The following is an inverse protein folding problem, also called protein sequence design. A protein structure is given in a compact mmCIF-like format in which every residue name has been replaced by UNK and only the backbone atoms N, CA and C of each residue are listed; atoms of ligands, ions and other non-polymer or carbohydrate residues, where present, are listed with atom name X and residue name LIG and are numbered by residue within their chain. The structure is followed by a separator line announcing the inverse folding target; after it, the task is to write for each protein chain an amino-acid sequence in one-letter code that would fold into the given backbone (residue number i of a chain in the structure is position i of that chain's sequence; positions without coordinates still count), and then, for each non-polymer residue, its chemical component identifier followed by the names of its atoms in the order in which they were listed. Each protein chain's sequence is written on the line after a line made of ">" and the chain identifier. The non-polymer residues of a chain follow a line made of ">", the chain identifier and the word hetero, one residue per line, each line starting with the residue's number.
data_IF_690017597111
#
_entry.id   IF_690017597111
#
_cell.length_a   1.000
_cell.length_b   1.000
_cell.length_c   1.000
_cell.angle_alpha   90.00
_cell.angle_beta   90.00
_cell.angle_gamma   90.00
#
_symmetry.space_group_name_H-M   'P 1'
#
loop_
_entity.id
_entity.type
_entity.pdbx_description
1 polymer ?
#
# COMPACT_ATOMS: atom_id res chain seq x y z
N UNK A 1 5.01 -31.52 36.03
CA UNK A 1 5.84 -31.48 35.26
C UNK A 1 4.57 -30.29 34.03
N UNK A 2 3.22 -31.24 34.24
CA UNK A 2 2.26 -31.02 33.43
C UNK A 2 1.78 -29.39 33.51
N UNK A 3 1.91 -29.04 34.87
CA UNK A 3 1.82 -27.82 35.27
C UNK A 3 2.56 -26.60 34.51
N UNK A 4 3.84 -27.25 34.47
CA UNK A 4 4.79 -26.09 33.73
C UNK A 4 5.03 -25.26 32.26
N UNK A 5 4.30 -26.40 31.24
CA UNK A 5 3.94 -26.81 30.00
C UNK A 5 3.02 -25.52 29.49
N UNK A 6 1.66 -25.35 30.27
CA UNK A 6 0.71 -24.77 30.38
C UNK A 6 1.07 -23.17 30.89
N UNK A 7 1.67 -23.55 31.42
CA UNK A 7 2.24 -21.87 31.94
C UNK A 7 3.32 -21.13 30.77
N UNK A 8 3.99 -22.25 30.19
CA UNK A 8 5.04 -21.76 29.01
C UNK A 8 4.66 -21.20 27.64
N UNK A 9 3.17 -22.65 27.77
CA UNK A 9 2.69 -21.88 26.17
C UNK A 9 1.77 -20.76 26.89
N UNK A 10 1.01 -20.45 27.57
CA UNK A 10 0.65 -19.19 28.06
C UNK A 10 1.26 -18.15 27.68
N UNK A 11 2.52 -18.37 28.29
CA UNK A 11 3.95 -17.13 28.28
C UNK A 11 4.26 -17.04 27.14
N UNK A 12 4.22 -17.37 25.62
CA UNK A 12 4.13 -17.68 24.51
C UNK A 12 3.39 -16.61 23.34
N UNK A 13 2.42 -16.91 24.11
CA UNK A 13 1.05 -16.23 23.74
C UNK A 13 0.94 -14.51 24.02
N UNK A 14 1.33 -14.14 25.06
CA UNK A 14 1.24 -12.92 25.68
C UNK A 14 2.60 -12.04 25.02
N UNK A 15 3.57 -12.65 24.54
CA UNK A 15 4.48 -11.88 23.36
C UNK A 15 4.78 -11.31 22.11
N UNK A 16 3.26 -11.67 21.88
CA UNK A 16 3.05 -11.42 20.27
C UNK A 16 1.93 -10.08 20.05
N UNK A 17 2.12 -9.06 21.12
CA UNK A 17 0.50 -7.97 21.21
C UNK A 17 1.91 -6.91 21.21
N UNK A 18 2.90 -6.66 21.29
CA UNK A 18 3.61 -5.51 21.22
C UNK A 18 3.49 -4.98 19.74
N UNK A 19 2.49 -4.27 19.46
CA UNK A 19 2.38 -3.06 18.48
C UNK A 19 2.89 -2.10 18.72
N UNK A 20 4.12 -1.42 18.69
CA UNK A 20 4.77 -0.40 18.32
C UNK A 20 4.41 0.23 17.70
N UNK A 21 3.50 1.14 18.56
CA UNK A 21 2.92 2.72 18.35
C UNK A 21 3.65 3.43 18.42
N UNK A 22 3.97 3.72 16.43
CA UNK A 22 4.82 4.49 15.68
C UNK A 22 4.18 5.68 14.89
N UNK A 23 4.71 7.18 15.20
CA UNK A 23 4.17 7.80 14.26
C UNK A 23 5.15 7.57 12.84
N UNK A 24 4.21 8.03 11.42
CA UNK A 24 5.62 7.71 10.56
C UNK A 24 5.66 10.02 9.57
N UNK A 25 6.93 10.18 9.88
CA UNK A 25 7.32 11.40 9.30
C UNK A 25 7.34 11.15 7.50
N UNK A 26 6.77 11.61 6.67
CA UNK A 26 7.39 11.94 5.12
C UNK A 26 7.74 12.90 5.23
N UNK A 27 9.02 13.49 4.64
CA UNK A 27 9.76 14.36 4.18
C UNK A 27 9.63 14.86 2.59
N UNK A 28 9.79 15.74 2.36
CA UNK A 28 10.14 16.19 1.04
C UNK A 28 11.08 15.73 -0.06
N UNK A 29 12.26 14.94 1.06
CA UNK A 29 12.81 13.94 0.19
C UNK A 29 12.55 12.95 0.26
N UNK A 30 11.15 12.48 0.45
CA UNK A 30 10.30 11.10 0.92
C UNK A 30 11.42 10.27 1.34
N UNK A 31 12.01 10.51 2.60
CA UNK A 31 12.59 9.60 3.34
C UNK A 31 11.29 9.63 4.09
N UNK A 32 11.27 8.02 4.68
CA UNK A 32 10.20 7.78 5.70
C UNK A 32 11.08 7.37 7.38
N UNK A 33 10.64 8.90 8.12
CA UNK A 33 10.99 8.19 9.63
C UNK A 33 9.91 7.93 10.41
N UNK A 34 10.37 6.41 10.84
CA UNK A 34 9.68 6.48 12.22
C UNK A 34 10.25 6.76 13.54
N UNK A 35 8.43 7.66 14.27
CA UNK A 35 9.55 8.07 15.18
C UNK A 35 8.08 8.43 16.12
N UNK A 36 8.00 8.76 17.66
CA UNK A 36 6.94 9.14 18.14
C UNK A 36 7.01 10.64 18.18
N UNK A 37 6.24 11.11 17.41
CA UNK A 37 6.39 12.91 17.16
C UNK A 37 6.03 13.61 19.18
N UNK A 38 6.99 14.26 19.17
CA UNK A 38 6.60 14.73 20.74
C UNK A 38 6.38 16.50 20.40
N UNK A 39 6.57 16.86 19.68
CA UNK A 39 6.34 18.75 19.56
C UNK A 39 6.12 18.93 18.14
N UNK A 40 4.83 19.58 17.49
CA UNK A 40 5.19 19.99 16.16
C UNK A 40 4.88 21.86 16.50
N UNK A 41 5.94 22.52 16.44
CA UNK A 41 5.50 24.33 16.03
C UNK A 41 5.68 24.83 14.86
N UNK A 42 5.71 25.92 14.57
CA UNK A 42 5.89 26.49 13.28
C UNK A 42 7.04 26.25 12.62
N UNK A 43 8.31 26.33 13.23
CA UNK A 43 9.33 26.16 12.61
C UNK A 43 10.30 24.56 12.21
N UNK A 44 9.66 23.91 13.39
CA UNK A 44 10.42 22.43 13.64
C UNK A 44 9.44 21.82 14.24
N UNK A 45 9.54 20.42 13.89
CA UNK A 45 8.89 19.28 14.63
C UNK A 45 9.77 18.12 15.47
N UNK A 46 9.48 17.97 16.60
CA UNK A 46 10.46 17.48 17.58
C UNK A 46 9.96 15.50 17.60
N UNK A 47 10.77 14.97 17.88
CA UNK A 47 10.29 13.62 17.55
C UNK A 47 11.49 12.50 17.58
N UNK A 48 11.06 11.37 18.57
CA UNK A 48 11.98 10.40 19.06
C UNK A 48 11.83 9.09 18.01
N UNK A 49 13.20 8.65 18.04
CA UNK A 49 13.26 7.31 16.70
C UNK A 49 13.84 5.83 17.38
N UNK A 50 12.82 4.99 17.10
CA UNK A 50 13.18 3.30 17.71
C UNK A 50 14.16 3.17 17.64
N UNK A 51 14.85 3.07 16.42
CA UNK A 51 16.19 2.66 16.50
C UNK A 51 17.35 3.42 17.73
N UNK A 52 17.11 4.23 18.14
CA UNK A 52 18.06 5.03 19.02
C UNK A 52 17.44 4.85 20.72
N UNK A 53 18.06 5.30 21.97
CA UNK A 53 17.68 5.12 22.88
C UNK A 53 17.05 6.71 23.16
N UNK A 54 15.99 6.13 23.63
CA UNK A 54 14.38 7.11 23.82
C UNK A 54 14.32 8.29 24.84
N UNK A 55 16.30 8.55 25.17
CA UNK A 55 16.42 9.90 25.87
C UNK A 55 16.87 11.21 24.46
N UNK A 56 17.01 10.76 23.09
CA UNK A 56 17.58 11.03 22.20
C UNK A 56 16.44 12.13 21.31
N UNK A 57 16.25 13.54 21.56
CA UNK A 57 15.20 13.95 21.07
C UNK A 57 15.83 14.65 19.63
N UNK A 58 15.46 14.14 18.33
CA UNK A 58 15.71 14.60 17.27
C UNK A 58 14.50 15.88 16.54
N UNK A 59 15.41 16.62 16.16
CA UNK A 59 14.24 18.19 15.26
C UNK A 59 14.78 17.75 13.50
N UNK A 60 13.51 18.28 12.94
CA UNK A 60 13.34 18.09 11.75
C UNK A 60 12.81 19.90 11.00
N UNK A 61 13.17 20.17 10.90
CA UNK A 61 12.59 22.01 10.48
C UNK A 61 10.78 21.34 9.69
N UNK A 62 10.09 21.93 9.70
CA UNK A 62 8.35 21.92 9.41
C UNK A 62 8.58 22.00 7.89
N UNK A 63 9.47 23.31 7.41
CA UNK A 63 9.55 23.09 5.87
C UNK A 63 10.03 21.24 5.03
N UNK A 64 10.38 20.65 5.61
CA UNK A 64 11.34 19.58 5.31
C UNK A 64 10.04 18.46 5.48
N UNK A 65 8.99 18.51 6.37
CA UNK A 65 8.21 17.78 6.14
C UNK A 65 6.65 17.88 5.44
N UNK A 66 6.06 16.79 4.21
CA UNK A 66 5.12 16.56 3.52
C UNK A 66 3.73 16.29 4.53
N UNK A 67 4.18 15.39 5.48
CA UNK A 67 2.98 14.97 5.92
C UNK A 67 3.47 14.14 7.27
N UNK A 68 2.66 13.60 8.57
CA UNK A 68 3.07 12.95 9.38
C UNK A 68 1.63 11.79 9.49
N UNK A 69 1.87 10.94 9.66
CA UNK A 69 0.81 9.83 9.75
C UNK A 69 1.30 9.22 11.18
N UNK A 70 -0.23 9.64 12.30
CA UNK A 70 0.47 9.16 13.70
C UNK A 70 -0.41 7.75 13.61
N UNK A 71 -0.02 7.47 15.09
CA UNK A 71 -0.22 5.82 14.86
C UNK A 71 -1.26 5.16 15.08
N UNK A 72 -2.55 6.57 15.61
CA UNK A 72 -4.11 6.11 15.30
C UNK A 72 -4.19 6.08 14.13
N UNK A 73 -3.87 6.63 13.20
CA UNK A 73 -4.09 6.39 11.60
C UNK A 73 -4.83 8.06 11.42
N UNK A 74 -4.35 9.14 11.88
CA UNK A 74 -4.94 10.38 11.57
C UNK A 74 -3.55 11.01 11.00
N UNK A 75 -3.56 11.61 9.93
CA UNK A 75 -2.99 12.89 9.18
C UNK A 75 -2.82 13.78 9.24
N UNK A 76 -1.23 15.05 9.39
CA UNK A 76 -1.43 16.49 9.28
C UNK A 76 -0.13 16.53 7.86
N UNK A 77 -0.96 17.14 7.02
CA UNK A 77 -0.43 18.36 6.15
C UNK A 77 0.11 19.19 5.72
N UNK A 78 1.28 19.24 5.91
CA UNK A 78 2.32 20.26 5.96
C UNK A 78 3.34 21.08 4.66
N UNK A 79 1.97 20.85 4.02
CA UNK A 79 2.14 21.61 2.21
C UNK A 79 1.32 22.71 2.34
N UNK A 80 1.90 23.86 2.00
CA UNK A 80 1.28 25.42 1.71
C UNK A 80 0.41 24.75 0.48
N UNK A 81 -1.03 25.17 -0.07
CA UNK A 81 -1.61 25.06 -1.40
C UNK A 81 -1.08 27.08 -2.00
N UNK A 82 -0.57 27.23 -3.30
CA UNK A 82 -0.02 27.68 -4.08
C UNK A 82 -1.42 28.59 -3.95
N UNK A 83 -1.08 29.81 -3.04
CA UNK A 83 -2.26 30.77 -3.29
C UNK A 83 -2.01 31.22 -4.43
N UNK A 84 -3.08 31.58 -5.80
CA UNK A 84 -3.61 32.22 -6.31
C UNK A 84 -3.54 33.48 -6.16
N UNK A 85 -2.73 34.40 -6.51
CA UNK A 85 -3.23 35.84 -6.14
C UNK A 85 -4.35 36.25 -7.29
N UNK A 86 -5.42 36.75 -6.99
CA UNK A 86 -6.13 37.19 -7.39
C UNK A 86 -5.86 38.66 -8.09
N UNK A 87 -5.60 38.10 -9.52
CA UNK A 87 -5.18 39.61 -10.47
C UNK A 87 -6.38 39.94 -11.27
N UNK A 88 -7.36 40.96 -10.49
CA UNK A 88 -8.42 41.41 -11.16
C UNK A 88 -8.12 42.53 -11.70
N UNK A 89 -8.14 42.42 -13.30
CA UNK A 89 -7.94 43.27 -14.55
C UNK A 89 -9.02 44.08 -15.08
N UNK A 90 -9.63 45.08 -15.01
CA UNK A 90 -10.30 46.01 -15.71
C UNK A 90 -9.61 46.10 -16.69
N UNK A 91 -10.40 45.74 -18.41
CA UNK A 91 -10.99 46.81 -19.27
C UNK A 91 -11.94 46.64 -20.01
N UNK A 92 -12.82 46.96 -19.87
CA UNK A 92 -14.01 47.13 -21.05
C UNK A 92 -13.05 47.84 -22.50
N UNK A 93 -13.37 48.01 -23.92
CA UNK A 93 -13.03 48.53 -24.74
C UNK A 93 -11.47 47.99 -25.15
N UNK A 94 -11.54 46.87 -26.54
CA UNK A 94 -10.90 47.35 -28.05
C UNK A 94 -11.75 46.69 -28.78
N UNK A 95 -12.79 46.72 -29.21
CA UNK A 95 -13.14 45.92 -30.51
C UNK A 95 -12.96 44.80 -31.92
N UNK A 96 -12.17 45.57 -32.30
CA UNK A 96 -11.61 45.63 -33.87
C UNK A 96 -9.96 44.72 -34.03
N UNK A 97 -9.39 45.15 -32.96
CA UNK A 97 -7.80 44.05 -33.23
C UNK A 97 -7.53 43.35 -33.05
N UNK A 98 -8.74 42.86 -32.15
CA UNK A 98 -8.84 41.34 -32.10
C UNK A 98 -8.59 40.42 -33.27
N UNK A 99 -9.86 40.84 -33.71
CA UNK A 99 -10.07 39.68 -35.09
C UNK A 99 -9.27 39.29 -36.13
N UNK A 100 -7.77 40.01 -36.52
CA UNK A 100 -6.90 39.74 -37.37
C UNK A 100 -6.06 39.10 -36.97
N UNK A 101 -5.61 39.07 -35.74
CA UNK A 101 -4.66 38.36 -34.75
C UNK A 101 -5.48 36.78 -34.47
N UNK A 102 -6.73 36.84 -33.97
CA UNK A 102 -7.24 35.25 -34.12
C UNK A 102 -7.80 35.13 -35.45
N UNK A 103 -7.27 35.60 -36.40
CA UNK A 103 -7.25 35.22 -38.20
C UNK A 103 -5.92 34.47 -38.04
N UNK A 104 -4.79 35.11 -37.58
CA UNK A 104 -3.26 34.44 -37.60
C UNK A 104 -3.42 33.57 -36.40
N UNK A 105 -3.87 33.11 -35.81
CA UNK A 105 -3.71 32.11 -35.00
C UNK A 105 -4.78 30.86 -35.03
N UNK A 106 -5.71 31.13 -35.99
CA UNK A 106 -6.42 29.82 -36.48
C UNK A 106 -5.59 29.30 -37.60
N UNK A 107 -4.95 30.36 -38.20
CA UNK A 107 -4.33 29.43 -39.09
C UNK A 107 -2.65 28.31 -38.94
N UNK A 108 -2.21 29.17 -37.53
CA UNK A 108 -1.69 28.13 -36.89
C UNK A 108 -1.94 27.03 -36.53
N UNK A 109 -3.26 26.93 -35.69
CA UNK A 109 -3.73 26.10 -35.25
C UNK A 109 -4.30 24.65 -36.25
N UNK A 110 -4.09 24.82 -37.41
CA UNK A 110 -4.93 23.79 -38.40
C UNK A 110 -3.13 23.02 -39.12
N UNK A 111 -2.27 23.63 -38.58
CA UNK A 111 -1.17 23.12 -38.66
C UNK A 111 -0.50 21.75 -37.62
N UNK A 112 -1.26 21.77 -36.14
CA UNK A 112 -0.25 20.77 -35.28
C UNK A 112 -1.11 19.69 -35.09
N UNK A 113 0.22 18.60 -34.95
CA UNK A 113 0.11 17.50 -34.76
C UNK A 113 -0.48 16.61 -33.77
N UNK A 114 -1.75 16.22 -34.52
CA UNK A 114 -3.06 15.21 -33.92
C UNK A 114 -2.05 14.85 -32.43
N UNK A 115 -1.95 15.18 -31.04
CA UNK A 115 -1.27 14.07 -30.22
C UNK A 115 -2.37 12.97 -29.40
N UNK A 116 -1.94 11.72 -29.86
CA UNK A 116 -2.93 10.61 -29.30
C UNK A 116 -3.07 10.17 -27.97
N UNK A 117 -4.26 9.97 -27.70
CA UNK A 117 -4.58 9.60 -25.75
C UNK A 117 -3.99 8.33 -25.58
N UNK A 118 -3.10 7.10 -26.27
CA UNK A 118 -2.93 6.30 -26.35
C UNK A 118 -1.94 6.28 -24.81
N UNK A 119 -1.29 7.37 -24.38
CA UNK A 119 -0.03 7.62 -23.69
C UNK A 119 -0.77 7.00 -22.06
N UNK A 120 -2.25 7.67 -21.84
CA UNK A 120 -2.57 7.09 -20.38
C UNK A 120 -3.47 5.93 -20.59
N UNK A 121 -3.95 5.14 -21.70
CA UNK A 121 -4.43 3.86 -21.43
C UNK A 121 -3.52 3.00 -21.45
N UNK A 122 -2.25 3.36 -21.60
CA UNK A 122 -0.85 2.66 -21.42
C UNK A 122 -0.41 1.91 -20.62
N UNK A 123 -0.74 3.38 -19.06
CA UNK A 123 -0.24 3.46 -17.70
C UNK A 123 -1.16 2.33 -16.87
N UNK A 124 -2.54 2.38 -17.51
CA UNK A 124 -3.40 1.77 -16.92
C UNK A 124 -4.22 0.12 -16.75
N UNK A 125 -3.81 0.07 -18.33
CA UNK A 125 -2.70 -1.18 -18.67
C UNK A 125 -1.83 -1.50 -17.90
N UNK A 126 -1.06 -2.77 -17.76
CA UNK A 126 0.39 -2.73 -16.82
C UNK A 126 -0.11 -2.73 -15.16
N UNK A 127 -1.17 -2.06 -14.69
CA UNK A 127 -2.06 -2.52 -13.05
C UNK A 127 -2.09 -3.16 -12.88
N UNK A 128 -1.81 -3.97 -11.85
CA UNK A 128 -2.42 -5.04 -11.06
C UNK A 128 -3.41 -4.68 -10.38
N UNK A 129 -4.74 -5.08 -10.16
CA UNK A 129 -5.48 -5.04 -9.13
C UNK A 129 -6.45 -6.25 -8.67
N UNK A 130 -6.74 -6.21 -7.34
CA UNK A 130 -7.56 -7.42 -7.08
C UNK A 130 -9.13 -7.01 -6.93
N UNK A 131 -9.66 -7.77 -7.35
CA UNK A 131 -11.29 -7.77 -7.15
C UNK A 131 -11.74 -8.92 -6.64
N UNK A 132 -12.04 -8.89 -5.11
CA UNK A 132 -12.21 -10.19 -4.45
C UNK A 132 -11.41 -11.35 -4.22
N UNK A 133 -11.67 -11.95 -5.39
CA UNK A 133 -10.82 -13.45 -5.18
C UNK A 133 -10.20 -13.55 -6.80
N UNK A 134 -10.25 -12.72 -7.85
CA UNK A 134 -10.06 -12.72 -9.04
C UNK A 134 -8.82 -11.22 -9.00
N UNK A 135 -7.82 -11.50 -9.87
CA UNK A 135 -6.88 -10.28 -10.12
C UNK A 135 -7.21 -9.84 -12.01
N UNK A 136 -7.07 -8.59 -11.99
CA UNK A 136 -7.49 -7.97 -13.38
C UNK A 136 -6.43 -7.35 -13.75
N UNK A 137 -5.77 -7.43 -15.08
CA UNK A 137 -4.77 -6.89 -15.74
C UNK A 137 -4.96 -6.48 -16.96
N UNK A 138 -5.17 -5.20 -17.31
CA UNK A 138 -5.34 -5.01 -19.38
C UNK A 138 -6.40 -4.91 -18.99
N UNK A 139 -7.87 -4.86 -18.12
CA UNK A 139 -9.44 -4.99 -18.01
C UNK A 139 -9.50 -6.35 -18.20
N UNK A 140 -8.62 -7.61 -18.09
CA UNK A 140 -9.22 -8.73 -18.50
C UNK A 140 -8.88 -9.87 -16.95
N UNK A 141 -9.24 -10.45 -16.81
CA UNK A 141 -9.30 -11.15 -15.33
C UNK A 141 -7.89 -12.26 -15.68
N UNK A 142 -7.03 -12.48 -14.46
CA UNK A 142 -5.79 -13.27 -15.09
C UNK A 142 -6.26 -14.19 -13.79
N UNK A 143 -5.58 -15.38 -13.75
CA UNK A 143 -5.15 -16.40 -12.12
C UNK A 143 -4.15 -15.66 -11.81
N UNK A 144 -4.18 -16.11 -10.33
CA UNK A 144 -2.54 -16.32 -9.29
C UNK A 144 -1.56 -16.16 -9.93
N UNK A 145 -2.15 -17.53 -10.54
CA UNK A 145 -0.04 -17.95 -11.50
C UNK A 145 0.38 -17.43 -12.53
N UNK A 146 -0.70 -16.47 -13.09
CA UNK A 146 -0.28 -15.44 -14.05
C UNK A 146 -0.06 -13.96 -13.36
N UNK A 147 -0.49 -13.83 -12.21
CA UNK A 147 0.44 -12.75 -11.34
C UNK A 147 1.45 -12.76 -11.75
N UNK A 148 1.43 -13.86 -10.45
CA UNK A 148 2.82 -14.35 -10.17
C UNK A 148 4.20 -14.54 -11.28
N UNK A 149 3.78 -14.65 -12.75
CA UNK A 149 4.51 -14.83 -13.76
C UNK A 149 5.00 -13.34 -14.04
N UNK A 150 3.68 -12.57 -14.48
CA UNK A 150 3.86 -11.13 -14.49
C UNK A 150 5.11 -10.35 -13.71
N UNK A 151 4.99 -10.69 -11.85
CA UNK A 151 5.91 -10.33 -11.23
C UNK A 151 6.97 -10.53 -11.12
N UNK A 152 7.13 -12.14 -11.81
CA UNK A 152 8.10 -12.66 -12.05
C UNK A 152 9.37 -11.88 -12.81
N UNK A 153 8.93 -11.14 -13.71
CA UNK A 153 9.47 -10.97 -15.06
C UNK A 153 9.62 -9.49 -15.38
N UNK A 154 8.97 -8.73 -14.39
CA UNK A 154 8.35 -7.34 -14.61
C UNK A 154 9.36 -6.51 -13.50
N UNK A 155 9.09 -7.42 -12.21
CA UNK A 155 9.73 -6.64 -10.52
C UNK A 155 10.13 -7.89 -9.73
N UNK A 156 11.24 -8.13 -9.44
CA UNK A 156 12.03 -9.03 -8.85
C UNK A 156 11.44 -8.57 -6.95
N UNK A 157 11.21 -7.71 -6.80
CA UNK A 157 10.75 -6.96 -5.33
C UNK A 157 9.53 -7.37 -4.76
N UNK A 158 8.38 -7.56 -5.73
CA UNK A 158 6.78 -7.73 -5.47
C UNK A 158 7.18 -9.23 -5.71
N UNK A 159 7.52 -9.62 -6.83
CA UNK A 159 7.65 -11.15 -7.04
C UNK A 159 8.07 -11.89 -5.27
N UNK A 160 9.01 -11.21 -4.97
CA UNK A 160 9.40 -11.88 -3.14
C UNK A 160 8.69 -12.02 -2.47
N UNK A 161 7.47 -10.64 -2.66
CA UNK A 161 6.79 -10.82 -1.41
C UNK A 161 5.48 -11.83 -2.10
N UNK A 162 5.23 -12.15 -3.34
CA UNK A 162 3.52 -12.53 -3.81
C UNK A 162 4.26 -14.31 -3.06
N UNK A 163 6.05 -14.63 -3.64
CA UNK A 163 5.98 -15.83 -3.05
C UNK A 163 5.77 -16.05 -1.74
N UNK A 164 6.23 -15.03 -0.92
CA UNK A 164 6.49 -15.31 0.71
C UNK A 164 5.05 -15.42 1.06
N UNK A 165 3.84 -14.69 0.38
CA UNK A 165 2.59 -15.37 0.37
C UNK A 165 1.90 -16.56 0.14
N UNK A 166 2.24 -16.84 -0.99
CA UNK A 166 1.99 -18.27 -1.54
C UNK A 166 2.47 -19.21 -0.53
N UNK A 167 3.71 -18.76 -0.13
CA UNK A 167 4.11 -19.93 1.21
C UNK A 167 3.58 -20.18 2.02
N UNK A 168 3.09 -19.01 2.49
CA UNK A 168 2.44 -18.48 3.97
C UNK A 168 1.30 -19.73 3.61
N UNK A 169 0.27 -19.23 2.41
CA UNK A 169 -0.81 -19.77 2.09
C UNK A 169 -0.56 -21.30 2.23
N UNK A 170 0.25 -21.87 1.44
CA UNK A 170 0.60 -23.40 1.27
C UNK A 170 1.15 -24.03 2.63
N UNK A 171 1.79 -23.01 3.31
CA UNK A 171 2.36 -23.87 4.40
C UNK A 171 1.31 -23.59 5.61
N UNK A 172 0.13 -22.56 5.94
CA UNK A 172 -1.31 -22.95 6.50
C UNK A 172 -1.99 -23.83 6.40
N UNK A 173 -2.14 -24.11 4.87
CA UNK A 173 -3.55 -25.30 4.69
C UNK A 173 -2.63 -26.43 5.20
N UNK A 174 -1.80 -26.50 4.40
CA UNK A 174 -0.70 -28.12 5.39
C UNK A 174 -0.86 -28.10 6.64
N UNK A 175 -0.39 -27.13 7.72
CA UNK A 175 -0.39 -27.37 8.99
C UNK A 175 -2.26 -27.24 9.55
N UNK A 176 -3.09 -26.77 8.61
CA UNK A 176 -4.77 -26.66 9.25
C UNK A 176 -5.09 -28.52 8.74
N UNK A 177 -4.62 -28.68 7.98
CA UNK A 177 -4.75 -30.02 6.91
C UNK A 177 -4.25 -31.27 8.33
N UNK A 178 -2.82 -30.82 8.64
CA UNK A 178 -2.66 -31.67 9.34
C UNK A 178 -3.03 -31.89 11.12
N UNK A 179 -3.64 -30.38 11.23
CA UNK A 179 -3.96 -30.30 12.46
C UNK A 179 -5.74 -30.89 12.56
N UNK A 180 -6.35 -30.93 11.54
CA UNK A 180 -8.12 -31.28 11.30
C UNK A 180 -7.75 -32.42 11.43
N UNK A 181 -6.87 -33.58 10.36
CA UNK A 181 -6.72 -34.96 10.80
C UNK A 181 -6.22 -35.70 11.70
N UNK A 182 -5.42 -35.05 12.63
CA UNK A 182 -5.39 -35.19 14.20
C UNK A 182 -6.50 -35.13 15.00
N UNK A 183 -7.16 -34.20 15.04
CA UNK A 183 -8.78 -34.14 15.98
C UNK A 183 -9.33 -35.22 15.19
N UNK A 184 -9.50 -35.56 14.08
CA UNK A 184 -10.28 -36.66 13.40
C UNK A 184 -9.91 -38.14 13.81
N UNK A 185 -8.84 -37.92 13.90
CA UNK A 185 -8.16 -39.51 13.98
C UNK A 185 -8.42 -39.32 16.04
N UNK A 186 -7.85 -38.22 16.32
CA UNK A 186 -8.23 -38.40 18.09
C UNK A 186 -9.79 -38.21 18.55
N UNK A 187 -10.45 -38.41 17.58
CA UNK A 187 -11.95 -38.83 18.19
C UNK A 187 -12.27 -40.69 17.58
N UNK A 188 -11.67 -40.60 16.88
CA UNK A 188 -11.08 -42.26 16.31
C UNK A 188 -10.75 -42.93 17.34
N UNK A 189 -10.02 -42.37 18.05
CA UNK A 189 -9.36 -43.31 19.20
C UNK A 189 -10.01 -43.36 20.57
N UNK A 190 -11.44 -43.14 20.64
CA UNK A 190 -11.74 -42.82 21.80
C UNK A 190 -12.37 -44.14 22.34
N UNK A 191 -11.82 -45.26 21.46
CA UNK A 191 -12.20 -46.70 22.40
C UNK A 191 -10.79 -47.06 23.19
N UNK A 192 -9.48 -46.23 22.39
CA UNK A 192 -8.21 -46.59 23.21
C UNK A 192 -8.37 -45.70 24.66
N UNK A 193 -8.99 -45.12 24.78
CA UNK A 193 -8.96 -44.47 26.42
C UNK A 193 -8.91 -42.75 26.19
N UNK A 194 -9.42 -41.83 27.14
CA UNK A 194 -9.98 -40.50 27.05
C UNK A 194 -8.46 -40.16 27.25
N UNK A 195 -7.36 -40.24 28.10
CA UNK A 195 -6.09 -39.79 27.44
C UNK A 195 -5.48 -39.21 26.34
N UNK A 196 -5.88 -40.58 25.77
CA UNK A 196 -5.22 -40.53 24.27
C UNK A 196 -5.86 -39.64 23.63
N UNK A 197 -6.90 -39.94 23.47
CA UNK A 197 -7.81 -39.09 22.34
C UNK A 197 -7.89 -37.78 23.04
N UNK A 198 -7.83 -36.89 24.54
CA UNK A 198 -7.28 -35.94 24.63
C UNK A 198 -6.13 -34.97 24.35
N UNK A 199 -5.16 -35.86 24.22
CA UNK A 199 -3.96 -35.30 23.51
C UNK A 199 -3.52 -35.18 22.52
N UNK A 200 -4.26 -35.79 21.28
CA UNK A 200 -4.43 -35.72 20.13
C UNK A 200 -5.64 -34.86 19.71
N UNK A 201 -6.57 -34.52 19.91
CA UNK A 201 -7.54 -33.75 19.88
C UNK A 201 -6.99 -32.09 20.07
N UNK A 202 -6.35 -32.09 21.11
CA UNK A 202 -5.90 -30.95 21.32
C UNK A 202 -4.87 -30.12 20.75
N UNK A 203 -3.71 -30.98 20.31
CA UNK A 203 -2.87 -31.18 19.59
C UNK A 203 -3.14 -30.43 18.09
N UNK A 204 -4.54 -31.39 17.37
CA UNK A 204 -4.98 -31.30 16.33
C UNK A 204 -5.73 -29.60 16.36
N UNK A 205 -6.39 -29.30 17.43
CA UNK A 205 -7.16 -28.03 17.12
C UNK A 205 -6.32 -26.60 17.65
N UNK A 206 -4.80 -26.85 18.00
CA UNK A 206 -4.01 -26.11 17.79
C UNK A 206 -3.16 -25.83 16.47
N UNK A 207 -2.95 -26.80 15.97
CA UNK A 207 -2.26 -26.99 14.58
C UNK A 207 -3.21 -26.62 13.72
N UNK A 208 -4.49 -27.02 13.61
CA UNK A 208 -5.64 -26.20 13.10
C UNK A 208 -5.48 -24.28 12.57
N UNK A 209 -5.90 -23.78 14.20
CA UNK A 209 -5.75 -22.34 14.41
C UNK A 209 -4.49 -21.32 14.26
N UNK A 210 -3.17 -22.13 13.89
CA UNK A 210 -1.98 -21.59 13.78
C UNK A 210 -2.30 -21.61 11.99
N UNK A 211 -2.29 -23.16 11.44
CA UNK A 211 -3.03 -23.27 10.32
C UNK A 211 -3.58 -22.31 9.82
N UNK A 212 -4.93 -22.11 10.06
CA UNK A 212 -5.84 -20.91 9.69
C UNK A 212 -5.23 -19.37 9.88
N UNK A 213 -4.82 -19.39 11.10
CA UNK A 213 -3.99 -18.00 11.29
C UNK A 213 -3.18 -17.51 10.11
N UNK A 214 -2.46 -18.72 9.40
CA UNK A 214 -1.07 -18.38 8.42
C UNK A 214 -1.85 -18.23 6.77
N UNK A 215 -3.01 -19.24 6.79
CA UNK A 215 -3.91 -18.67 5.77
C UNK A 215 -4.60 -17.47 5.58
N UNK A 216 -4.87 -16.79 6.93
CA UNK A 216 -5.81 -15.25 6.55
C UNK A 216 -4.59 -14.32 6.71
N UNK A 217 -3.22 -14.37 6.80
CA UNK A 217 -2.13 -13.57 6.95
C UNK A 217 -1.91 -13.38 5.48
N UNK A 218 -1.78 -14.38 4.68
CA UNK A 218 -1.64 -14.51 2.85
C UNK A 218 -2.14 -13.24 2.66
N UNK A 219 -3.65 -13.22 2.55
CA UNK A 219 -3.99 -11.86 1.62
C UNK A 219 -3.47 -10.72 1.73
N UNK A 220 -2.90 -10.19 3.10
CA UNK A 220 -2.11 -9.00 3.18
C UNK A 220 -1.09 -9.01 2.69
N UNK A 221 -0.25 -9.97 2.67
CA UNK A 221 1.15 -10.33 1.59
C UNK A 221 1.01 -10.11 0.03
N UNK A 222 -0.22 -10.68 -0.35
CA UNK A 222 -0.49 -10.39 -1.57
C UNK A 222 -0.95 -8.83 -2.21
N UNK A 223 -1.38 -8.49 -1.49
CA UNK A 223 -2.21 -6.54 -1.73
C UNK A 223 -0.73 -6.42 -0.83
N UNK A 224 0.33 -6.45 -0.48
CA UNK A 224 1.77 -5.42 -0.27
C UNK A 224 2.17 -5.97 -1.35
N UNK A 225 2.49 -6.62 -1.92
CA UNK A 225 3.25 -7.24 -3.26
C UNK A 225 2.64 -6.37 -4.35
N UNK A 226 1.30 -6.31 -4.85
CA UNK A 226 0.71 -5.57 -5.97
C UNK A 226 1.01 -4.08 -5.58
N UNK A 227 0.49 -3.64 -4.43
CA UNK A 227 1.00 -2.19 -4.15
C UNK A 227 2.36 -1.91 -4.59
N UNK A 228 3.60 -2.97 -4.08
CA UNK A 228 5.31 -2.37 -4.69
C UNK A 228 5.20 -2.75 -6.30
N UNK A 229 4.04 -3.38 -7.08
CA UNK A 229 4.44 -3.72 -8.50
C UNK A 229 3.67 -2.59 -9.04
N UNK A 230 2.86 -1.73 -8.40
CA UNK A 230 1.58 -0.82 -9.07
C UNK A 230 1.86 0.56 -8.99
N UNK A 231 3.07 0.88 -7.36
CA UNK A 231 3.85 1.82 -7.13
C UNK A 231 4.89 1.97 -8.48
N UNK A 232 5.58 1.25 -8.61
CA UNK A 232 6.24 1.36 -9.65
C UNK A 232 5.92 1.95 -11.00
N UNK A 233 4.52 1.71 -11.42
CA UNK A 233 4.00 2.16 -12.60
C UNK A 233 3.14 3.57 -12.35
N UNK A 234 3.21 4.09 -11.04
CA UNK A 234 2.94 5.74 -10.46
C UNK A 234 4.02 6.96 -10.31
N UNK A 235 4.66 6.29 -10.26
CA UNK A 235 6.69 7.02 -10.53
C UNK A 235 6.71 7.15 -12.14
N UNK A 236 5.67 7.27 -13.13
CA UNK A 236 5.66 7.51 -14.15
C UNK A 236 4.43 8.94 -13.97
N UNK A 237 4.60 9.85 -13.82
CA UNK A 237 3.96 11.06 -14.02
C UNK A 237 3.35 11.30 -15.27
N UNK A 238 2.36 11.03 -15.74
CA UNK A 238 1.39 11.08 -16.83
C UNK A 238 0.92 13.10 -16.84
N UNK A 239 1.60 13.84 -17.79
CA UNK A 239 1.48 15.14 -17.79
C UNK A 239 0.77 14.80 -19.33
N UNK A 240 -0.19 14.89 -18.93
CA UNK A 240 -1.45 15.48 -19.88
C UNK A 240 -1.72 16.33 -20.48
N UNK A 241 -1.14 17.39 -21.51
CA UNK A 241 -1.80 19.02 -22.23
C UNK A 241 -2.72 18.51 -22.98
N UNK A 242 -4.16 19.08 -22.74
CA UNK A 242 -4.81 19.35 -23.42
C UNK A 242 -5.19 20.58 -24.32
N UNK A 243 -4.83 20.94 -25.25
CA UNK A 243 -5.51 22.57 -25.80
C UNK A 243 -6.35 22.53 -27.00
N UNK A 244 -7.80 22.55 -26.46
CA UNK A 244 -8.61 23.36 -27.20
C UNK A 244 -9.00 24.70 -27.45
N UNK A 245 -9.61 25.33 -28.62
CA UNK A 245 -9.63 26.67 -28.74
C UNK A 245 -10.48 27.59 -27.99
N UNK A 246 -11.04 26.61 -27.04
CA UNK A 246 -11.79 27.03 -25.49
C UNK A 246 -11.42 27.07 -24.62
N UNK A 247 -10.78 25.85 -24.37
CA UNK A 247 -9.46 25.77 -22.95
C UNK A 247 -8.09 25.65 -23.15
N UNK A 248 -7.49 25.82 -22.37
CA UNK A 248 -5.87 25.13 -22.11
C UNK A 248 -6.35 24.09 -20.63
N UNK A 249 -6.22 23.43 -20.70
CA UNK A 249 -5.82 22.14 -19.90
C UNK A 249 -4.71 21.74 -19.52
N UNK A 250 -4.06 21.59 -18.61
CA UNK A 250 -3.24 20.62 -17.55
C UNK A 250 -3.15 20.06 -16.67
N UNK A 251 -3.51 18.41 -16.55
CA UNK A 251 -3.55 17.78 -15.77
C UNK A 251 -2.21 17.19 -15.25
N UNK A 252 -1.81 17.36 -13.98
CA UNK A 252 -1.12 15.79 -13.76
C UNK A 252 -1.91 15.31 -12.92
N UNK A 253 -1.66 14.22 -13.34
CA UNK A 253 -1.97 13.10 -12.29
C UNK A 253 -1.01 12.25 -11.37
N UNK A 254 -0.75 12.47 -9.92
CA UNK A 254 -0.13 11.76 -9.15
C UNK A 254 -0.24 10.96 -8.68
#
# INVERSE_FOLDING_TARGET
>A
MKRIIVVFVSLLCLGSMVAENYDMIITVDREQIQGLVKEISDEKISYLRPDRPSTVVYTLPRSKVVLIQFADGSIELFQDKPTVAKAEVQVEQVTDTVKEELRYLREQAEHQPSFSVDSVNHALSARIFRDGREYMHNNTYISAKQVGIILKNNDAVAYRHWKKADNLALSGAIIAGVGLGSVLGGLGTIPLGVPVCLGLTATGLVLTGVGTTLVLCAPVHYEKALNIYNEKYDRYTTLSFSASPQSLSFSVYF
#
